data_IF_789762630841
#
_entry.id   IF_789762630841
#
_cell.length_a   1.000
_cell.length_b   1.000
_cell.length_c   1.000
_cell.angle_alpha   90.00
_cell.angle_beta   90.00
_cell.angle_gamma   90.00
#
_symmetry.space_group_name_H-M   'P 1'
#
loop_
_entity.id
_entity.type
_entity.pdbx_description
1 polymer ?
#
# COMPACT_ATOMS: atom_id res chain seq x y z
N UNK A 1 10.29 5.34 -11.38
CA UNK A 1 9.00 4.25 -11.96
C UNK A 1 9.63 4.11 -13.40
N UNK A 2 8.94 2.62 -13.07
CA UNK A 2 8.98 1.75 -14.55
C UNK A 2 7.72 2.51 -15.47
N UNK A 3 7.98 1.99 -16.78
CA UNK A 3 7.08 2.47 -18.08
C UNK A 3 5.56 1.92 -17.56
N UNK A 4 5.42 0.78 -16.97
CA UNK A 4 4.00 -0.20 -16.89
C UNK A 4 3.60 0.49 -15.54
N UNK A 5 4.09 0.56 -14.34
CA UNK A 5 3.46 1.48 -13.79
C UNK A 5 2.53 3.06 -13.96
N UNK A 6 3.67 3.76 -14.42
CA UNK A 6 3.42 5.19 -14.76
C UNK A 6 2.08 5.01 -15.60
N UNK A 7 2.09 4.10 -16.67
CA UNK A 7 1.11 4.04 -17.46
C UNK A 7 -0.35 3.38 -16.99
N UNK A 8 -0.54 2.14 -15.71
CA UNK A 8 -1.21 1.46 -15.33
C UNK A 8 -2.01 2.02 -14.13
N UNK A 9 -1.23 2.45 -13.11
CA UNK A 9 -1.82 2.87 -11.91
C UNK A 9 -3.21 3.67 -11.50
N UNK A 10 -2.97 4.83 -12.78
CA UNK A 10 -4.37 5.11 -12.14
C UNK A 10 -5.09 4.42 -12.88
N UNK A 11 -5.17 3.98 -13.90
CA UNK A 11 -5.92 3.18 -14.52
C UNK A 11 -6.90 2.37 -13.59
N UNK A 12 -5.58 1.38 -12.59
CA UNK A 12 -5.70 0.36 -11.94
C UNK A 12 -6.65 0.86 -10.56
N UNK A 13 -6.23 2.54 -10.13
CA UNK A 13 -6.68 2.86 -8.74
C UNK A 13 -8.05 2.86 -9.09
N UNK A 14 -8.39 3.41 -10.49
CA UNK A 14 -9.90 4.21 -10.54
C UNK A 14 -10.70 2.82 -10.76
N UNK A 15 -10.67 1.75 -11.00
CA UNK A 15 -11.21 0.87 -11.65
C UNK A 15 -11.35 -0.04 -10.12
N UNK A 16 -10.43 0.03 -9.24
CA UNK A 16 -10.55 -0.67 -8.15
C UNK A 16 -11.20 0.62 -7.32
N UNK A 17 -11.79 1.49 -7.54
CA UNK A 17 -12.75 2.54 -7.38
C UNK A 17 -11.74 3.21 -5.61
N UNK A 18 -10.73 3.40 -5.68
CA UNK A 18 -9.75 4.26 -4.61
C UNK A 18 -9.81 5.92 -4.93
N UNK A 19 -10.82 6.08 -6.25
CA UNK A 19 -10.81 7.91 -6.03
C UNK A 19 -11.78 7.77 -5.60
N UNK A 20 -12.39 9.02 -5.26
CA UNK A 20 -13.41 9.71 -4.74
C UNK A 20 -14.66 9.64 -5.51
N UNK A 21 -15.30 8.59 -4.80
CA UNK A 21 -16.82 8.12 -4.74
C UNK A 21 -17.03 8.26 -3.48
N UNK A 22 -16.39 7.67 -2.53
CA UNK A 22 -16.61 7.31 -0.91
C UNK A 22 -15.40 7.25 0.01
N UNK A 23 -13.71 7.45 -0.80
CA UNK A 23 -12.36 7.47 0.06
C UNK A 23 -11.99 8.29 -0.58
N UNK A 24 -11.66 9.39 0.79
CA UNK A 24 -10.47 10.38 0.03
C UNK A 24 -9.17 9.94 0.20
N UNK A 25 -8.73 9.04 0.25
CA UNK A 25 -7.50 8.67 0.65
C UNK A 25 -6.99 8.96 -1.03
N UNK A 26 -7.31 9.26 -2.04
CA UNK A 26 -6.17 9.16 -3.07
C UNK A 26 -6.70 10.70 -3.94
N UNK A 27 -6.15 12.12 -3.74
CA UNK A 27 -6.68 12.57 -4.45
C UNK A 27 -6.99 12.78 -5.83
N UNK A 28 -8.23 12.94 -6.57
CA UNK A 28 -8.28 13.62 -8.09
C UNK A 28 -7.23 13.54 -8.70
N UNK A 29 -6.57 14.36 -8.39
CA UNK A 29 -5.07 15.17 -9.39
C UNK A 29 -3.99 14.58 -8.69
N UNK A 30 -4.47 13.23 -8.49
CA UNK A 30 -2.89 12.77 -7.60
C UNK A 30 -2.17 11.83 -8.54
N UNK A 31 -1.15 12.70 -8.62
CA UNK A 31 -0.23 12.09 -10.29
C UNK A 31 1.46 11.35 -9.34
N UNK A 32 1.33 10.33 -9.49
CA UNK A 32 2.40 9.69 -8.52
C UNK A 32 3.83 10.25 -9.83
N UNK A 33 4.54 10.32 -8.15
CA UNK A 33 6.03 10.85 -8.69
C UNK A 33 7.23 9.52 -8.13
N UNK A 34 6.83 8.85 -7.29
CA UNK A 34 7.93 7.79 -6.75
C UNK A 34 7.03 6.72 -6.66
N UNK A 35 8.07 5.27 -6.89
CA UNK A 35 7.98 4.03 -7.00
C UNK A 35 7.94 3.56 -6.33
N UNK A 36 6.69 2.77 -5.27
CA UNK A 36 6.87 1.95 -4.41
C UNK A 36 6.76 0.25 -5.09
N UNK A 37 7.97 -0.53 -4.69
CA UNK A 37 7.69 -1.63 -4.88
C UNK A 37 7.96 -2.71 -3.26
N UNK A 38 6.44 -2.85 -3.10
CA UNK A 38 6.37 -4.41 -2.13
C UNK A 38 5.91 -5.45 -2.31
N UNK A 39 6.70 -6.10 -1.81
CA UNK A 39 6.51 -7.82 -2.26
C UNK A 39 5.79 -8.65 -1.01
N UNK A 40 5.85 -9.52 -0.92
CA UNK A 40 5.13 -10.51 0.13
C UNK A 40 5.58 -11.81 -0.38
N UNK A 41 6.44 -12.29 1.17
CA UNK A 41 7.52 -13.30 0.07
C UNK A 41 8.27 -12.94 -0.78
N UNK A 42 7.97 -14.28 -1.98
CA UNK A 42 8.70 -14.03 -3.15
C UNK A 42 7.66 -13.50 -4.61
N UNK A 43 6.55 -13.00 -3.68
CA UNK A 43 5.64 -12.37 -4.99
C UNK A 43 5.62 -10.90 -4.57
N UNK A 44 5.91 -10.24 -5.91
CA UNK A 44 5.81 -9.16 -5.87
C UNK A 44 4.12 -8.26 -6.29
N UNK A 45 3.87 -7.31 -5.10
CA UNK A 45 2.49 -6.33 -5.13
C UNK A 45 2.21 -5.98 -6.71
N UNK A 46 1.45 -6.02 -7.33
CA UNK A 46 0.99 -5.41 -8.48
C UNK A 46 -0.24 -5.60 -8.91
N UNK A 47 -0.38 -4.53 -8.94
CA UNK A 47 -1.79 -3.69 -9.56
C UNK A 47 -2.99 -4.54 -9.33
N UNK A 48 -3.55 -4.96 -8.33
CA UNK A 48 -4.72 -5.82 -8.03
C UNK A 48 -4.39 -7.22 -7.70
N UNK A 49 -3.12 -7.81 -7.72
CA UNK A 49 -2.94 -9.22 -8.05
C UNK A 49 -3.13 -9.51 -6.46
N UNK A 50 -3.91 -11.25 -6.32
CA UNK A 50 -4.03 -11.27 -5.06
C UNK A 50 -3.16 -12.01 -4.06
N UNK A 51 -3.03 -12.15 -3.01
CA UNK A 51 -2.30 -12.64 -1.58
C UNK A 51 -2.84 -13.51 -1.17
N UNK A 52 -2.23 -14.75 -0.17
CA UNK A 52 -2.64 -15.26 0.79
C UNK A 52 -1.98 -14.63 1.95
N UNK A 53 -2.67 -14.63 2.95
CA UNK A 53 -2.29 -14.32 4.46
C UNK A 53 -1.06 -14.70 4.52
N UNK A 54 -0.15 -15.68 4.55
CA UNK A 54 1.00 -16.65 4.67
C UNK A 54 2.03 -15.27 4.13
N UNK A 55 1.77 -14.72 2.96
CA UNK A 55 3.10 -14.38 2.15
C UNK A 55 3.88 -13.27 2.71
N UNK A 56 4.24 -12.90 4.14
CA UNK A 56 4.69 -11.83 4.76
C UNK A 56 6.18 -10.97 4.50
N UNK A 57 6.88 -10.06 3.40
CA UNK A 57 8.03 -9.74 3.27
C UNK A 57 8.70 -8.65 2.50
N UNK A 58 8.45 -7.75 3.30
CA UNK A 58 8.91 -6.07 2.34
C UNK A 58 10.24 -5.79 1.80
N UNK A 59 10.41 -6.09 0.30
CA UNK A 59 11.46 -6.07 -0.45
C UNK A 59 12.39 -4.39 0.17
N UNK A 60 12.97 -4.35 -0.39
CA UNK A 60 13.63 -2.66 -0.73
C UNK A 60 14.55 -2.70 -1.99
N UNK A 61 14.34 -0.99 -2.13
CA UNK A 61 15.71 -1.17 -3.69
C UNK A 61 16.41 0.56 -3.05
N UNK A 62 17.38 0.00 -3.47
CA UNK A 62 18.44 0.55 -3.71
C UNK A 62 18.18 2.33 -4.30
N UNK A 63 18.34 3.24 -3.81
CA UNK A 63 18.14 4.58 -3.73
C UNK A 63 18.51 5.73 -2.88
N UNK A 64 19.97 6.29 -2.96
CA UNK A 64 20.29 7.06 -2.30
C UNK A 64 19.68 8.75 -2.23
N UNK A 65 18.22 8.90 -1.49
CA UNK A 65 17.82 9.84 -1.69
C UNK A 65 17.71 10.46 0.02
N UNK A 66 17.95 11.52 0.02
CA UNK A 66 17.64 12.44 1.40
C UNK A 66 16.15 12.30 1.95
N UNK A 67 15.46 11.82 1.20
CA UNK A 67 13.70 12.13 0.91
C UNK A 67 13.39 11.04 2.29
N UNK A 68 12.65 11.73 3.14
CA UNK A 68 11.63 10.78 3.94
C UNK A 68 10.15 10.90 3.61
N UNK A 69 9.95 9.20 3.65
CA UNK A 69 8.44 8.33 3.40
C UNK A 69 7.16 8.43 4.68
N UNK A 70 6.49 8.25 4.29
CA UNK A 70 5.44 7.62 5.41
C UNK A 70 5.02 6.43 4.39
N UNK A 71 4.99 5.36 5.07
CA UNK A 71 4.18 4.15 4.26
C UNK A 71 2.48 3.85 4.82
N UNK A 72 1.80 3.79 4.37
CA UNK A 72 0.23 3.36 4.62
C UNK A 72 0.08 2.05 4.02
N UNK A 73 -0.32 1.36 5.44
CA UNK A 73 -1.27 -0.04 4.27
C UNK A 73 -2.51 0.04 5.11
N UNK A 74 -3.51 0.34 4.00
CA UNK A 74 -4.91 0.78 4.62
C UNK A 74 -5.94 -0.25 3.65
N UNK A 75 -6.62 -1.02 4.79
CA UNK A 75 -7.47 -1.64 4.28
C UNK A 75 -8.89 -0.71 4.14
N UNK A 76 -9.30 -0.37 2.59
CA UNK A 76 -10.42 0.88 2.91
C UNK A 76 -12.04 -0.03 2.88
N UNK A 77 -11.95 -1.77 2.98
CA UNK A 77 -13.31 -2.38 2.47
C UNK A 77 -13.06 -3.32 4.24
N UNK A 78 -12.93 -2.98 5.39
CA UNK A 78 -13.35 -3.86 6.63
C UNK A 78 -14.61 -3.58 6.86
N UNK A 79 -15.41 -4.81 7.71
CA UNK A 79 -14.80 -5.68 7.51
C UNK A 79 -14.84 -6.47 6.43
N UNK A 80 -15.99 -5.93 5.27
CA UNK A 80 -15.92 -6.27 3.88
C UNK A 80 -16.45 -5.13 3.02
N UNK A 81 -16.63 -5.43 1.64
CA UNK A 81 -16.36 -4.48 0.77
C UNK A 81 -18.22 -3.92 0.73
N UNK A 82 -19.04 -4.69 0.85
CA UNK A 82 -20.61 -4.49 0.92
C UNK A 82 -20.95 -3.69 1.89
N UNK A 83 -20.39 -4.30 3.33
CA UNK A 83 -20.76 -3.49 4.83
C UNK A 83 -19.16 -2.82 5.49
N UNK A 84 -18.41 -1.70 4.41
CA UNK A 84 -17.15 -0.99 5.12
C UNK A 84 -17.50 -0.41 6.37
N UNK A 85 -18.10 -0.62 7.52
CA UNK A 85 -18.63 0.13 8.80
C UNK A 85 -16.76 -0.07 9.10
N UNK A 86 -16.06 -0.21 9.02
CA UNK A 86 -14.68 -0.29 9.51
C UNK A 86 -13.82 0.24 8.68
N UNK A 87 -14.13 0.77 7.68
CA UNK A 87 -13.09 1.40 6.27
C UNK A 87 -11.92 2.24 6.88
N UNK A 88 -10.65 2.30 6.33
CA UNK A 88 -9.53 2.53 6.91
C UNK A 88 -8.57 1.69 7.45
N UNK A 89 -8.86 0.83 7.67
CA UNK A 89 -8.61 -0.15 8.78
C UNK A 89 -6.70 -0.17 8.47
N UNK A 90 -6.17 -0.08 9.36
CA UNK A 90 -4.54 0.57 9.45
C UNK A 90 -3.98 -0.66 9.90
N UNK A 91 -3.17 -1.48 8.60
CA UNK A 91 -2.57 -3.11 8.71
C UNK A 91 -1.32 -2.44 9.43
N UNK A 92 -0.78 -1.17 8.62
CA UNK A 92 0.51 -0.29 8.86
C UNK A 92 0.87 0.81 8.18
N UNK A 93 1.46 1.29 9.60
CA UNK A 93 2.19 3.05 9.23
C UNK A 93 3.28 3.19 9.97
N UNK A 94 4.16 3.62 9.04
CA UNK A 94 5.49 3.58 9.25
C UNK A 94 5.76 5.29 8.75
N UNK A 95 6.57 5.65 9.68
CA UNK A 95 7.04 7.34 9.40
C UNK A 95 8.59 7.55 9.04
N UNK A 96 9.02 8.24 8.58
CA UNK A 96 10.55 8.80 8.59
C UNK A 96 11.54 7.49 7.22
N UNK A 97 10.53 7.07 6.59
CA UNK A 97 10.86 5.60 5.64
C UNK A 97 12.15 6.08 4.86
N UNK A 98 13.29 5.44 4.68
CA UNK A 98 14.36 6.63 3.43
C UNK A 98 14.02 5.27 2.66
N UNK A 99 14.57 5.41 1.12
CA UNK A 99 14.40 4.18 0.01
C UNK A 99 15.34 3.21 0.13
N UNK A 100 16.59 3.31 0.82
CA UNK A 100 17.41 2.79 1.41
C UNK A 100 17.31 2.37 2.48
N UNK A 101 16.27 3.06 3.25
CA UNK A 101 16.37 1.95 5.04
C UNK A 101 15.26 0.95 5.38
N UNK A 102 15.86 0.52 6.27
CA UNK A 102 14.75 -0.35 7.01
C UNK A 102 13.30 -0.01 7.43
N UNK A 103 12.76 -0.63 7.16
CA UNK A 103 11.53 -0.25 8.12
C UNK A 103 11.78 -0.63 9.70
N UNK A 104 12.43 -1.82 10.07
CA UNK A 104 12.98 -1.86 11.20
C UNK A 104 13.62 -0.89 11.76
N UNK A 105 14.16 0.64 11.15
CA UNK A 105 15.42 1.36 11.60
C UNK A 105 14.39 2.55 11.94
N UNK A 106 12.96 2.83 11.12
CA UNK A 106 12.20 3.84 11.30
C UNK A 106 10.93 3.77 12.48
N UNK A 107 10.63 5.10 12.38
CA UNK A 107 9.40 5.32 13.80
C UNK A 107 8.17 4.09 13.32
N UNK A 108 7.77 3.15 13.50
CA UNK A 108 6.28 2.50 13.40
C UNK A 108 5.53 3.64 14.31
N UNK A 109 4.31 3.97 13.53
CA UNK A 109 2.99 4.71 14.43
C UNK A 109 2.03 3.50 14.91
N UNK A 110 2.02 2.47 13.66
CA UNK A 110 0.82 1.23 13.86
C UNK A 110 1.49 0.05 13.60
N UNK A 111 1.83 -0.90 14.39
CA UNK A 111 2.77 -2.35 14.10
C UNK A 111 2.15 -2.73 13.36
N UNK A 112 2.66 -3.99 12.58
CA UNK A 112 1.98 -5.06 11.33
C UNK A 112 1.38 -5.75 11.57
N UNK A 113 0.02 -5.84 11.43
CA UNK A 113 -1.49 -6.61 11.58
C UNK A 113 -1.35 -7.41 10.44
N UNK A 114 -1.40 -8.22 10.04
CA UNK A 114 -1.80 -8.64 8.53
C UNK A 114 -3.52 -8.55 7.99
N UNK A 115 -3.29 -8.78 6.75
CA UNK A 115 -4.89 -9.15 6.18
C UNK A 115 -5.75 -10.04 6.64
N UNK A 116 -6.80 -10.25 7.77
CA UNK A 116 -7.78 -11.38 8.18
C UNK A 116 -8.96 -10.92 7.87
N UNK A 117 -9.52 -11.37 6.51
CA UNK A 117 -10.61 -11.05 5.94
C UNK A 117 -11.31 -12.34 6.54
N UNK A 118 -12.66 -12.33 6.80
CA UNK A 118 -13.41 -13.22 7.46
C UNK A 118 -13.60 -14.53 6.41
N UNK A 119 -13.60 -15.55 6.18
CA UNK A 119 -14.49 -16.64 5.28
C UNK A 119 -15.89 -16.50 5.54
N UNK A 120 -16.37 -15.99 4.27
CA UNK A 120 -18.10 -15.65 4.23
C UNK A 120 -18.92 -17.19 4.62
#
# INVERSE_FOLDING_TARGET
MSENQVVNLIPSLRQAGLFPSSAPLIPEDFTPTTELQVAFGEKSVSLGNLFRVSDFNVQKRDLESPEKYTLLLIDPDAPTPDDPKFAYWRHWVVSGLQPSGAPETVQTLTEYLGPGPKDE
#
